data_IF_218268085141
#
_entry.id   IF_218268085141
#
_cell.length_a   1.000
_cell.length_b   1.000
_cell.length_c   1.000
_cell.angle_alpha   90.00
_cell.angle_beta   90.00
_cell.angle_gamma   90.00
#
_symmetry.space_group_name_H-M   'P 1'
#
loop_
_entity.id
_entity.type
_entity.pdbx_description
1 polymer ?
#
# COMPACT_ATOMS: atom_id res chain seq x y z
N UNK A 1 -7.40 13.34 21.80
CA UNK A 1 -8.03 12.18 21.34
C UNK A 1 -6.75 11.40 20.67
N UNK A 2 -6.93 9.91 20.22
CA UNK A 2 -6.05 9.06 19.89
C UNK A 2 -6.80 7.92 19.49
N UNK A 3 -5.85 7.71 18.28
CA UNK A 3 -6.91 6.61 16.78
C UNK A 3 -5.39 5.63 17.41
N UNK A 4 -5.71 4.08 17.12
CA UNK A 4 -4.87 3.34 17.17
C UNK A 4 -5.39 2.77 15.69
N UNK A 5 -4.47 2.03 14.79
CA UNK A 5 -4.47 1.46 13.91
C UNK A 5 -3.79 0.39 14.06
N UNK A 6 -4.26 -0.92 13.73
CA UNK A 6 -3.08 -2.51 14.42
C UNK A 6 -3.19 -3.27 13.23
N UNK A 7 -2.18 -3.90 12.75
CA UNK A 7 -2.09 -4.65 11.71
C UNK A 7 -0.95 -6.01 12.53
N UNK A 8 -2.06 -7.22 12.55
CA UNK A 8 -1.78 -8.32 12.71
C UNK A 8 -0.79 -9.45 11.68
N UNK A 9 0.07 -10.06 11.95
CA UNK A 9 0.44 -10.77 10.77
C UNK A 9 1.00 -12.11 11.33
N UNK A 10 0.21 -13.40 10.77
CA UNK A 10 0.47 -14.58 11.24
C UNK A 10 1.17 -15.10 10.37
N UNK A 11 2.21 -15.78 10.69
CA UNK A 11 3.68 -16.65 10.01
C UNK A 11 3.26 -17.72 9.84
N UNK A 12 4.05 -18.18 9.30
CA UNK A 12 4.03 -19.58 9.30
C UNK A 12 5.30 -20.41 9.92
N UNK A 13 5.77 -21.57 9.83
CA UNK A 13 7.09 -22.29 10.48
C UNK A 13 8.06 -21.67 9.89
N UNK A 14 8.16 -21.13 8.40
CA UNK A 14 8.90 -20.67 7.78
C UNK A 14 9.66 -19.08 7.78
N UNK A 15 8.68 -18.11 8.64
CA UNK A 15 8.26 -16.81 8.97
C UNK A 15 7.91 -16.01 7.81
N UNK A 16 6.99 -16.48 7.44
CA UNK A 16 6.44 -16.22 5.87
C UNK A 16 4.95 -16.01 6.05
N UNK A 17 4.45 -14.67 5.43
CA UNK A 17 2.94 -14.50 6.17
C UNK A 17 1.81 -15.33 5.47
N UNK A 18 1.13 -15.64 6.61
CA UNK A 18 0.05 -16.67 6.07
C UNK A 18 -1.54 -15.90 5.89
N UNK A 19 -1.33 -14.73 6.89
CA UNK A 19 -2.80 -13.87 7.04
C UNK A 19 -2.08 -12.23 7.75
N UNK A 20 -3.37 -11.61 7.19
CA UNK A 20 -2.66 -10.46 7.57
C UNK A 20 -4.33 -9.51 7.91
N UNK A 21 -4.20 -9.07 9.22
CA UNK A 21 -5.11 -8.50 9.53
C UNK A 21 -5.32 -6.98 10.13
N UNK A 22 -6.44 -6.40 9.64
CA UNK A 22 -6.52 -4.66 10.34
C UNK A 22 -7.43 -4.29 11.06
N UNK A 23 -7.27 -3.34 11.96
CA UNK A 23 -8.45 -2.92 12.75
C UNK A 23 -8.13 -1.65 13.55
N UNK A 24 -8.78 -0.63 13.34
CA UNK A 24 -9.16 0.50 13.64
C UNK A 24 -9.65 0.27 14.90
N UNK A 25 -9.20 1.54 15.76
CA UNK A 25 -9.99 1.26 17.22
C UNK A 25 -11.08 2.47 16.76
N UNK A 26 -11.37 2.50 15.95
CA UNK A 26 -12.91 3.69 15.97
C UNK A 26 -13.87 2.12 15.17
N UNK A 27 -13.61 0.89 14.91
CA UNK A 27 -13.95 0.08 13.99
C UNK A 27 -14.15 0.46 12.53
N UNK A 28 -13.80 1.45 11.70
CA UNK A 28 -14.50 1.97 10.32
C UNK A 28 -13.21 1.27 9.55
N UNK A 29 -12.08 0.59 10.07
CA UNK A 29 -11.35 -0.37 8.77
C UNK A 29 -10.97 -1.75 9.26
N UNK A 30 -12.03 -2.39 9.12
CA UNK A 30 -11.63 -3.66 10.03
C UNK A 30 -11.37 -4.57 8.91
N UNK A 31 -10.62 -5.18 8.58
CA UNK A 31 -10.58 -6.50 7.69
C UNK A 31 -9.48 -7.80 8.30
N UNK A 32 -10.22 -8.58 8.12
CA UNK A 32 -9.59 -10.17 8.20
C UNK A 32 -8.70 -10.64 7.30
N UNK A 33 -8.65 -10.54 5.86
CA UNK A 33 -8.08 -11.28 4.66
C UNK A 33 -7.18 -9.72 3.98
N UNK A 34 -6.01 -9.56 4.38
CA UNK A 34 -5.21 -8.87 3.60
C UNK A 34 -4.41 -9.74 3.29
N UNK A 35 -4.34 -9.77 1.92
CA UNK A 35 -2.92 -10.58 1.20
C UNK A 35 -2.17 -9.53 1.22
N UNK A 36 -1.93 -8.46 1.54
CA UNK A 36 -0.72 -7.41 1.05
C UNK A 36 -0.79 -6.53 1.86
N UNK A 37 0.76 -5.65 1.58
CA UNK A 37 0.44 -4.53 3.35
C UNK A 37 1.48 -3.90 2.89
N UNK A 38 1.72 -2.30 1.97
CA UNK A 38 2.45 -1.51 2.12
C UNK A 38 2.15 -0.08 3.20
N UNK A 39 3.44 0.32 3.83
CA UNK A 39 3.24 1.11 4.88
C UNK A 39 4.45 1.62 4.40
N UNK A 40 4.57 3.37 4.68
CA UNK A 40 5.52 4.26 4.52
C UNK A 40 5.54 5.24 5.55
N UNK A 41 6.63 5.33 6.01
CA UNK A 41 6.62 6.80 7.52
C UNK A 41 7.40 7.24 7.37
N UNK A 42 7.18 8.81 7.55
CA UNK A 42 8.67 9.39 7.80
C UNK A 42 9.15 9.91 9.09
N UNK A 43 10.12 8.99 9.39
CA UNK A 43 11.32 9.75 10.86
C UNK A 43 11.57 10.95 10.58
N UNK A 44 10.77 12.11 10.98
CA UNK A 44 11.80 13.40 10.70
C UNK A 44 12.87 13.51 11.66
N UNK A 45 13.11 13.15 12.79
CA UNK A 45 14.38 13.34 13.51
C UNK A 45 15.81 12.59 12.55
N UNK A 46 15.81 11.23 12.06
CA UNK A 46 16.25 10.73 11.32
C UNK A 46 16.55 10.93 10.30
N UNK A 47 15.48 11.57 9.29
CA UNK A 47 15.28 11.72 7.91
C UNK A 47 15.79 10.60 7.51
N UNK A 48 14.41 9.59 7.69
CA UNK A 48 14.45 7.99 6.86
C UNK A 48 13.09 7.89 6.72
N UNK A 49 12.68 7.22 5.94
CA UNK A 49 11.45 6.95 5.31
C UNK A 49 11.63 4.92 5.78
N UNK A 50 10.55 4.78 6.38
CA UNK A 50 10.63 3.50 6.91
C UNK A 50 9.46 2.93 6.40
N UNK A 51 9.97 1.63 5.66
CA UNK A 51 8.89 1.47 5.49
C UNK A 51 8.86 -0.49 5.64
N UNK A 52 7.21 -1.15 5.40
CA UNK A 52 7.19 -2.52 5.79
C UNK A 52 6.70 -3.00 4.54
N UNK A 53 6.54 -3.90 4.02
CA UNK A 53 6.17 -4.18 2.83
C UNK A 53 5.82 -5.79 3.06
N UNK A 54 4.56 -6.44 3.09
CA UNK A 54 4.40 -7.79 3.03
C UNK A 54 3.42 -8.15 2.47
N UNK A 55 3.77 -9.40 2.02
CA UNK A 55 2.41 -10.10 1.48
C UNK A 55 2.21 -11.35 1.73
N UNK A 56 1.16 -12.00 1.87
CA UNK A 56 1.00 -13.87 1.34
C UNK A 56 1.61 -14.39 0.48
N UNK A 57 1.73 -15.82 1.26
CA UNK A 57 2.51 -16.20 0.46
C UNK A 57 1.83 -17.09 -0.66
N UNK A 58 0.30 -17.00 -0.58
CA UNK A 58 -0.67 -17.21 -1.35
C UNK A 58 -0.88 -15.97 -2.44
N UNK A 59 -0.68 -15.08 -2.06
CA UNK A 59 -0.77 -13.46 -2.99
C UNK A 59 -0.65 -13.74 -4.37
N UNK A 60 -1.30 -14.00 -5.32
CA UNK A 60 -1.23 -14.15 -6.46
C UNK A 60 -0.23 -13.20 -7.24
N UNK A 61 0.64 -12.68 -8.46
CA UNK A 61 0.87 -12.36 -8.99
C UNK A 61 0.14 -10.79 -9.61
N UNK A 62 -0.84 -11.38 -10.72
CA UNK A 62 -1.74 -10.58 -11.05
C UNK A 62 -2.64 -10.08 -9.96
N UNK A 63 -3.11 -10.25 -8.79
CA UNK A 63 -3.53 -9.28 -7.75
C UNK A 63 -2.62 -8.16 -7.47
N UNK A 64 -0.73 -9.02 -7.41
CA UNK A 64 -0.37 -7.72 -6.83
C UNK A 64 -0.16 -6.39 -7.82
N UNK A 65 -0.18 -6.65 -9.28
CA UNK A 65 -0.55 -5.79 -10.27
C UNK A 65 -1.41 -5.02 -9.83
N UNK A 66 -2.68 -5.73 -9.81
CA UNK A 66 -4.27 -4.77 -9.14
C UNK A 66 -3.80 -3.80 -8.05
N UNK A 67 -3.21 -4.49 -7.17
CA UNK A 67 -2.77 -3.65 -5.92
C UNK A 67 -1.98 -2.39 -5.94
N UNK A 68 -1.08 -2.49 -6.86
CA UNK A 68 -0.39 -1.47 -7.58
C UNK A 68 -1.08 -0.19 -8.29
N UNK A 69 -2.11 -0.48 -9.18
CA UNK A 69 -2.61 0.62 -9.61
C UNK A 69 -3.00 1.54 -8.83
N UNK A 70 -3.98 1.18 -8.20
CA UNK A 70 -4.51 2.64 -7.47
C UNK A 70 -3.82 2.55 -6.37
N UNK A 71 -2.80 1.92 -5.92
CA UNK A 71 -1.53 2.61 -4.69
C UNK A 71 -1.17 4.07 -5.30
N UNK A 72 -0.31 3.42 -6.75
CA UNK A 72 0.85 4.60 -7.09
C UNK A 72 -0.61 5.85 -7.54
N UNK A 73 -2.03 5.31 -7.99
CA UNK A 73 -2.83 6.72 -8.29
C UNK A 73 -2.92 7.23 -7.07
N UNK A 74 -3.23 6.86 -5.81
CA UNK A 74 -3.38 6.96 -4.61
C UNK A 74 -2.24 8.48 -4.07
N UNK A 75 -1.18 8.08 -4.39
CA UNK A 75 0.12 8.42 -4.39
C UNK A 75 0.43 9.51 -5.08
N UNK A 76 -0.13 9.38 -6.21
CA UNK A 76 0.06 10.85 -7.47
C UNK A 76 -0.85 11.61 -6.61
N UNK A 77 -1.93 11.57 -6.32
CA UNK A 77 -3.14 12.35 -5.59
C UNK A 77 -2.49 12.76 -4.57
N UNK A 78 -1.65 12.35 -3.81
CA UNK A 78 -1.25 12.64 -2.29
C UNK A 78 -0.01 13.78 -2.32
N UNK A 79 0.83 13.58 -3.47
CA UNK A 79 1.79 13.91 -4.14
C UNK A 79 1.46 15.72 -4.20
N UNK A 80 0.15 15.40 -5.17
CA UNK A 80 0.11 16.53 -6.05
C UNK A 80 -0.75 17.86 -4.63
N UNK A 81 -1.61 16.94 -3.81
CA UNK A 81 -2.36 17.19 -2.74
C UNK A 81 -1.29 18.43 -1.56
N UNK A 82 -0.36 16.94 -1.23
CA UNK A 82 0.78 17.81 -0.31
C UNK A 82 1.74 18.94 -0.55
N UNK A 83 2.49 18.48 -2.23
CA UNK A 83 2.98 19.59 -2.52
C UNK A 83 2.89 20.32 -3.47
N UNK A 84 1.68 20.33 -4.30
CA UNK A 84 1.25 21.33 -4.97
C UNK A 84 1.94 20.94 -7.04
N UNK A 85 3.05 19.53 -6.71
CA UNK A 85 3.76 19.87 -7.81
C UNK A 85 2.79 18.94 -8.75
N UNK A 86 1.65 19.93 -9.95
CA UNK A 86 1.00 18.81 -10.57
C UNK A 86 1.97 18.23 -12.28
N UNK A 87 3.05 18.66 -12.26
CA UNK A 87 3.92 17.81 -13.52
C UNK A 87 4.34 16.91 -12.56
N UNK A 88 5.39 16.26 -11.17
CA UNK A 88 5.11 15.27 -11.05
C UNK A 88 4.14 14.28 -10.88
N UNK A 89 2.98 14.55 -10.25
CA UNK A 89 1.88 13.93 -9.86
C UNK A 89 0.80 13.29 -11.37
N UNK A 90 1.16 14.25 -12.74
CA UNK A 90 0.80 14.10 -14.09
C UNK A 90 1.85 12.90 -14.27
N UNK A 91 3.00 13.29 -14.57
CA UNK A 91 3.97 11.91 -14.82
C UNK A 91 3.76 10.63 -13.77
N UNK A 92 3.69 10.77 -12.80
CA UNK A 92 3.59 9.00 -11.97
C UNK A 92 1.51 9.13 -12.83
N UNK A 93 1.36 9.78 -13.27
CA UNK A 93 -0.32 8.96 -13.49
C UNK A 93 -0.18 8.42 -14.67
N UNK A 94 0.87 8.81 -15.96
CA UNK A 94 1.18 8.77 -17.05
C UNK A 94 2.08 6.81 -16.87
N UNK A 95 2.77 7.05 -15.99
CA UNK A 95 3.50 5.83 -15.59
C UNK A 95 2.30 4.69 -15.26
N UNK A 96 1.48 5.10 -14.59
CA UNK A 96 0.40 4.61 -13.67
C UNK A 96 -0.64 3.95 -14.95
N UNK A 97 -0.75 4.61 -16.26
CA UNK A 97 -1.90 4.34 -17.51
C UNK A 97 -0.71 2.97 -18.04
N UNK A 98 0.56 3.41 -18.19
CA UNK A 98 1.78 2.58 -19.12
C UNK A 98 1.81 0.87 -18.46
N UNK A 99 1.98 1.11 -16.92
CA UNK A 99 1.48 0.28 -16.65
C UNK A 99 0.56 -0.76 -15.91
N UNK A 100 -0.51 0.29 -16.42
CA UNK A 100 -2.00 -0.81 -16.36
C UNK A 100 -1.69 -1.88 -17.85
N UNK A 101 -1.27 -0.76 -18.37
CA UNK A 101 -1.37 -1.50 -20.22
C UNK A 101 -0.36 -2.55 -20.49
N UNK A 102 0.58 -2.33 -19.67
CA UNK A 102 2.22 -3.72 -19.45
C UNK A 102 1.01 -4.47 -19.31
N UNK A 103 0.62 -4.20 -17.69
CA UNK A 103 0.33 -5.76 -17.36
C UNK A 103 -1.38 -6.19 -17.26
N UNK A 104 -1.90 -5.33 -18.16
CA UNK A 104 -3.10 -5.70 -18.57
C UNK A 104 -4.35 -6.10 -17.92
N UNK A 105 -4.31 -5.13 -16.20
CA UNK A 105 -5.01 -5.05 -15.72
C UNK A 105 -6.15 -3.71 -16.06
N UNK A 106 -7.73 -4.62 -15.49
CA UNK A 106 -8.61 -4.06 -15.50
C UNK A 106 -8.48 -2.63 -14.50
N UNK A 107 -8.37 -1.27 -14.82
CA UNK A 107 -8.23 -0.15 -13.95
C UNK A 107 -8.90 0.01 -13.40
#
# INVERSE_FOLDING_TARGET
MKQNLKFEVELDENHLPLNIEMDASDGAANEANIKALMISAWAAETKETLRIDLWTKDMPVNEMFIMYYPTMMGMAATLEKSTGHDKLAGALRDYCGFFAEQTKIKG
#
